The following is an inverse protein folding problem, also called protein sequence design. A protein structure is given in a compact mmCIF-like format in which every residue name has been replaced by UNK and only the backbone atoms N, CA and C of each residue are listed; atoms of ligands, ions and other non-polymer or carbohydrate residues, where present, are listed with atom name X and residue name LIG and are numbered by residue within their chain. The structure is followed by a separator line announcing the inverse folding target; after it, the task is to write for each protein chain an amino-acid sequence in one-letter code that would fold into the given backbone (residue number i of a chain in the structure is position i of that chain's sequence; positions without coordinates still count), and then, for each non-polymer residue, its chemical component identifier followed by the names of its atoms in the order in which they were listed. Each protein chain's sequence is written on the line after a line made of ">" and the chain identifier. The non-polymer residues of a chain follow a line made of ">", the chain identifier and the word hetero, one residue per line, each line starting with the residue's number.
data_IF_251872891651
#
_entry.id   IF_251872891651
#
_cell.length_a   1.000
_cell.length_b   1.000
_cell.length_c   1.000
_cell.angle_alpha   90.00
_cell.angle_beta   90.00
_cell.angle_gamma   90.00
#
_symmetry.space_group_name_H-M   'P 1'
#
loop_
_entity.id
_entity.type
_entity.pdbx_description
1 polymer ?
#
# COMPACT_ATOMS: atom_id res chain seq x y z
N UNK A 1 2.34 -17.69 -16.58
CA UNK A 1 2.47 -18.57 -15.64
C UNK A 1 1.08 -18.48 -14.39
N UNK A 2 1.22 -19.63 -13.73
CA UNK A 2 0.51 -19.39 -12.91
C UNK A 2 0.10 -18.31 -12.01
N UNK A 3 0.94 -17.48 -11.29
CA UNK A 3 1.20 -16.34 -11.08
C UNK A 3 0.16 -15.38 -12.04
N UNK A 4 0.51 -15.06 -12.86
CA UNK A 4 -0.35 -14.53 -13.70
C UNK A 4 -1.42 -14.44 -13.85
N UNK A 5 -2.24 -15.83 -14.00
CA UNK A 5 -3.59 -16.36 -14.00
C UNK A 5 -4.16 -15.97 -12.14
N UNK A 6 -3.60 -16.02 -11.41
CA UNK A 6 -3.58 -15.30 -10.01
C UNK A 6 -3.84 -14.27 -9.71
N UNK A 7 -2.65 -13.02 -9.97
CA UNK A 7 -3.20 -12.15 -10.07
C UNK A 7 -4.54 -11.29 -11.22
N UNK A 8 -4.77 -12.31 -12.10
CA UNK A 8 -5.65 -11.47 -12.95
C UNK A 8 -7.10 -12.32 -12.59
N UNK A 9 -7.42 -13.15 -11.80
CA UNK A 9 -8.58 -13.62 -10.93
C UNK A 9 -8.90 -12.75 -9.72
N UNK A 10 -7.74 -12.04 -9.38
CA UNK A 10 -8.35 -11.16 -8.31
C UNK A 10 -9.24 -9.91 -8.71
N UNK A 11 -8.86 -9.54 -9.65
CA UNK A 11 -9.39 -8.07 -10.33
C UNK A 11 -9.71 -8.21 -11.56
N UNK A 12 -10.62 -9.12 -11.98
CA UNK A 12 -11.38 -9.38 -13.46
C UNK A 12 -12.15 -7.87 -14.57
N UNK A 13 -12.19 -7.56 -13.48
CA UNK A 13 -13.07 -6.22 -14.31
C UNK A 13 -11.98 -5.30 -14.42
N UNK A 14 -10.77 -5.46 -13.69
CA UNK A 14 -9.43 -4.07 -14.36
C UNK A 14 -9.25 -4.75 -15.16
N UNK A 15 -8.89 -5.94 -15.29
CA UNK A 15 -8.14 -6.66 -16.67
C UNK A 15 -9.00 -6.38 -17.69
N UNK A 16 -10.61 -7.04 -17.40
CA UNK A 16 -11.74 -6.92 -18.21
C UNK A 16 -11.57 -5.61 -19.52
N UNK A 17 -11.83 -4.56 -18.80
CA UNK A 17 -11.82 -3.26 -19.67
C UNK A 17 -10.58 -2.42 -19.59
N UNK A 18 -9.68 -3.59 -19.41
CA UNK A 18 -8.31 -2.76 -19.63
C UNK A 18 -7.67 -1.48 -19.30
N UNK A 19 -8.17 -1.70 -17.78
CA UNK A 19 -6.86 -0.59 -16.79
C UNK A 19 -5.91 -1.52 -16.76
N UNK A 20 -5.54 -2.29 -15.87
CA UNK A 20 -4.43 -3.54 -16.22
C UNK A 20 -4.13 -4.30 -17.16
N UNK A 21 -3.20 -4.09 -17.77
CA UNK A 21 -2.17 -4.76 -19.28
C UNK A 21 -1.01 -5.31 -18.26
N UNK A 22 -0.53 -5.86 -19.12
CA UNK A 22 1.10 -6.73 -19.09
C UNK A 22 0.97 -7.31 -17.29
N UNK A 23 1.70 -8.29 -17.10
CA UNK A 23 1.87 -8.39 -16.26
C UNK A 23 3.31 -9.75 -15.77
N UNK A 24 4.69 -9.22 -15.76
CA UNK A 24 5.71 -9.67 -15.11
C UNK A 24 5.97 -10.42 -13.73
N UNK A 25 6.86 -11.03 -13.11
CA UNK A 25 6.79 -11.17 -11.98
C UNK A 25 8.40 -11.75 -11.57
N UNK A 26 8.84 -11.37 -10.38
CA UNK A 26 10.27 -11.75 -10.23
C UNK A 26 10.14 -12.16 -8.96
N UNK A 27 10.72 -13.34 -8.11
CA UNK A 27 11.32 -13.97 -6.84
C UNK A 27 12.05 -13.21 -6.23
N UNK A 28 12.07 -13.16 -5.02
CA UNK A 28 13.09 -12.74 -4.47
C UNK A 28 13.76 -13.96 -4.42
N UNK A 29 15.43 -13.65 -4.04
CA UNK A 29 16.64 -14.41 -4.32
C UNK A 29 16.29 -15.99 -3.45
N UNK A 30 15.73 -15.57 -2.42
CA UNK A 30 15.46 -16.36 -1.06
C UNK A 30 13.74 -17.46 -1.12
N UNK A 31 13.73 -17.11 -2.84
CA UNK A 31 11.95 -17.55 -2.49
C UNK A 31 10.82 -17.26 -1.52
N UNK A 32 11.36 -15.91 -0.49
CA UNK A 32 9.99 -16.25 0.54
C UNK A 32 9.23 -14.85 -0.35
N UNK A 33 9.30 -14.20 -1.51
CA UNK A 33 8.67 -13.19 -2.15
C UNK A 33 8.27 -13.31 -3.42
N UNK A 34 7.39 -12.74 -3.93
CA UNK A 34 6.96 -12.98 -5.05
C UNK A 34 6.69 -10.94 -5.39
N UNK A 35 7.53 -10.03 -5.87
CA UNK A 35 7.23 -8.82 -6.53
C UNK A 35 6.37 -9.34 -8.58
N UNK A 36 5.42 -8.57 -8.58
CA UNK A 36 4.69 -8.53 -9.59
C UNK A 36 4.83 -6.97 -10.29
N UNK A 37 5.26 -6.88 -11.51
CA UNK A 37 5.07 -5.59 -12.63
C UNK A 37 3.98 -5.72 -13.04
N UNK A 38 2.86 -4.52 -13.03
CA UNK A 38 1.97 -4.65 -13.51
C UNK A 38 1.77 -3.42 -14.70
N UNK A 39 1.61 -2.97 -15.85
CA UNK A 39 1.33 -2.45 -16.24
C UNK A 39 -0.47 -1.55 -16.08
N UNK A 40 0.05 0.13 -16.33
CA UNK A 40 -1.45 0.86 -15.48
C UNK A 40 -1.74 1.39 -16.95
N UNK A 41 -2.83 0.87 -17.77
CA UNK A 41 -3.05 2.11 -18.80
C UNK A 41 -3.99 3.72 -17.60
N UNK A 42 -3.35 4.56 -17.73
CA UNK A 42 -3.64 5.48 -16.89
C UNK A 42 -5.28 6.60 -17.38
N UNK A 43 -5.01 6.33 -18.91
CA UNK A 43 -6.22 7.18 -19.84
C UNK A 43 -7.40 6.39 -19.19
N UNK A 44 -7.25 5.17 -18.73
CA UNK A 44 -8.55 4.79 -18.07
C UNK A 44 -8.82 4.74 -16.49
N UNK A 45 -7.98 5.66 -15.79
CA UNK A 45 -8.12 5.94 -14.82
C UNK A 45 -9.49 7.25 -14.56
N UNK A 46 -10.38 7.52 -13.63
CA UNK A 46 -11.68 8.66 -13.52
C UNK A 46 -10.79 10.05 -13.75
N UNK A 47 -10.93 10.65 -14.47
CA UNK A 47 -10.58 11.62 -14.79
C UNK A 47 -10.81 12.98 -13.54
N UNK A 48 -11.68 12.61 -12.91
CA UNK A 48 -11.75 13.58 -11.78
C UNK A 48 -10.38 13.46 -10.31
N UNK A 49 -9.83 12.33 -10.76
CA UNK A 49 -8.63 12.00 -10.13
C UNK A 49 -7.46 12.59 -10.29
N UNK A 50 -7.13 12.58 -11.87
CA UNK A 50 -6.42 12.51 -12.51
C UNK A 50 -5.68 13.97 -12.52
N UNK A 51 -4.80 14.36 -11.54
CA UNK A 51 -4.21 15.85 -11.68
C UNK A 51 -4.46 16.74 -10.47
N UNK A 52 -5.62 15.88 -9.71
CA UNK A 52 -6.20 16.18 -8.91
C UNK A 52 -6.26 15.35 -7.22
N UNK A 53 -6.02 14.44 -7.53
CA UNK A 53 -5.16 13.27 -6.36
C UNK A 53 -3.79 13.80 -6.24
N UNK A 54 -3.05 13.69 -5.21
CA UNK A 54 -1.79 13.80 -4.72
C UNK A 54 -1.59 12.10 -5.40
N UNK A 55 -0.27 11.89 -5.18
CA UNK A 55 0.47 10.45 -5.85
C UNK A 55 0.18 9.32 -4.62
N UNK A 56 0.27 9.30 -3.27
CA UNK A 56 -0.29 8.52 -2.28
C UNK A 56 -1.98 8.37 -2.73
N UNK A 57 -2.72 9.12 -3.07
CA UNK A 57 -4.33 9.07 -3.14
C UNK A 57 -4.52 8.10 -4.30
N UNK A 58 -4.24 8.23 -5.38
CA UNK A 58 -3.93 8.10 -6.79
C UNK A 58 -3.60 6.42 -6.79
N UNK A 59 -2.56 6.19 -5.82
CA UNK A 59 -1.93 4.84 -5.65
C UNK A 59 -3.09 3.75 -4.95
N UNK A 60 -3.44 4.69 -3.70
CA UNK A 60 -4.26 3.97 -2.46
C UNK A 60 -5.63 3.81 -3.83
N UNK A 61 -5.94 4.00 -5.00
CA UNK A 61 -6.84 3.73 -5.97
C UNK A 61 -6.74 2.52 -6.72
N UNK A 62 -5.83 2.89 -7.42
CA UNK A 62 -4.61 1.80 -8.15
C UNK A 62 -4.55 0.19 -7.82
N UNK A 63 -4.36 0.21 -6.25
CA UNK A 63 -3.82 -0.98 -5.82
C UNK A 63 -5.17 -1.68 -5.41
N UNK A 64 -6.33 -0.67 -5.09
CA UNK A 64 -7.90 -1.24 -4.55
C UNK A 64 -8.21 -2.26 -6.08
N UNK A 65 -7.83 -1.30 -7.33
CA UNK A 65 -7.86 -2.06 -8.64
C UNK A 65 -7.19 -3.26 -8.85
N UNK A 66 -6.23 -3.90 -8.17
CA UNK A 66 -5.42 -4.96 -8.29
C UNK A 66 -5.77 -5.74 -7.07
N UNK A 67 -6.26 -5.60 -5.79
CA UNK A 67 -6.81 -6.48 -4.81
C UNK A 67 -8.13 -6.85 -4.78
N UNK A 68 -9.08 -6.76 -5.62
CA UNK A 68 -10.32 -7.43 -5.76
C UNK A 68 -10.73 -8.69 -4.96
N UNK A 69 -11.46 -8.31 -4.02
CA UNK A 69 -12.11 -9.18 -3.04
C UNK A 69 -11.62 -10.74 -2.74
N UNK A 70 -10.12 -10.55 -2.21
CA UNK A 70 -9.33 -12.01 -1.96
C UNK A 70 -9.03 -11.60 -0.50
N UNK A 71 -8.48 -12.76 0.43
CA UNK A 71 -8.20 -12.69 1.75
C UNK A 71 -6.95 -12.05 1.94
N UNK A 72 -5.88 -12.15 1.32
CA UNK A 72 -4.98 -11.53 1.81
C UNK A 72 -4.12 -10.30 0.58
N UNK A 73 -4.29 -8.94 1.38
CA UNK A 73 -3.37 -7.61 0.39
C UNK A 73 -2.48 -7.87 -0.35
N UNK A 74 -2.26 -7.59 -0.98
CA UNK A 74 -0.81 -7.05 -1.99
C UNK A 74 -0.74 -5.37 -1.66
N UNK A 75 0.50 -4.99 -1.69
CA UNK A 75 0.83 -4.00 -1.25
C UNK A 75 2.09 -3.70 -2.03
N UNK A 76 2.17 -1.93 -2.44
CA UNK A 76 3.43 -1.60 -3.41
C UNK A 76 4.74 -2.13 -2.60
N UNK A 77 5.60 -2.39 -3.19
CA UNK A 77 6.91 -2.06 -2.56
C UNK A 77 7.65 -0.90 -2.93
N UNK A 78 8.34 0.00 -2.18
CA UNK A 78 8.93 1.14 -1.71
C UNK A 78 9.97 1.01 -1.62
N UNK A 79 10.92 2.37 -1.79
CA UNK A 79 12.32 2.32 -1.24
C UNK A 79 12.25 4.17 -0.29
N UNK A 80 13.13 3.62 0.89
CA UNK A 80 12.66 4.76 1.95
C UNK A 80 12.97 4.49 3.43
N UNK A 81 12.65 5.10 4.25
CA UNK A 81 13.03 4.96 6.02
C UNK A 81 11.70 5.51 6.32
N UNK A 82 10.18 5.85 5.73
CA UNK A 82 9.43 6.70 6.39
C UNK A 82 7.95 5.98 5.45
N UNK A 83 6.84 5.33 6.56
CA UNK A 83 5.41 4.76 6.19
C UNK A 83 4.84 5.58 5.52
N UNK A 84 4.60 6.23 4.54
CA UNK A 84 3.24 7.03 4.26
C UNK A 84 2.10 5.61 4.15
N UNK A 85 1.19 5.61 5.43
CA UNK A 85 -0.36 5.07 4.87
C UNK A 85 -0.90 5.90 4.40
N UNK A 86 -2.13 5.35 3.61
CA UNK A 86 -2.98 5.85 2.91
C UNK A 86 -4.03 5.17 3.61
N UNK A 87 -5.73 5.43 4.13
CA UNK A 87 -6.98 5.19 4.27
C UNK A 87 -7.59 5.81 4.16
N UNK A 88 -8.97 5.78 4.42
CA UNK A 88 -10.37 6.49 4.88
C UNK A 88 -9.68 7.20 6.06
N UNK A 89 -9.97 8.13 6.50
CA UNK A 89 -9.48 9.47 7.33
C UNK A 89 -10.43 8.92 8.55
N UNK A 90 -9.63 8.40 9.88
CA UNK A 90 -9.97 7.51 10.78
C UNK A 90 -9.43 8.19 12.02
N UNK A 91 -10.31 8.93 12.84
CA UNK A 91 -10.06 9.69 14.29
C UNK A 91 -9.76 8.48 15.48
N UNK A 92 -8.36 8.76 15.84
CA UNK A 92 -7.36 8.72 16.96
C UNK A 92 -6.73 7.20 16.26
N UNK A 93 -6.77 7.26 14.40
CA UNK A 93 -6.01 6.14 13.95
C UNK A 93 -4.28 6.10 14.47
N UNK A 94 -3.77 7.12 14.89
CA UNK A 94 -1.98 7.32 15.40
C UNK A 94 -1.70 6.87 16.74
N UNK A 95 -3.22 6.46 17.40
CA UNK A 95 -3.05 6.50 19.07
C UNK A 95 -2.93 4.19 18.90
N UNK A 96 -3.45 3.68 17.73
CA UNK A 96 -3.61 2.42 17.43
C UNK A 96 -2.29 1.87 16.51
N UNK A 97 -1.32 2.93 16.62
CA UNK A 97 0.11 2.40 15.75
C UNK A 97 0.89 3.04 17.02
N UNK A 98 1.15 4.10 17.51
CA UNK A 98 2.33 4.34 18.33
C UNK A 98 2.74 3.50 19.51
N UNK A 99 3.69 3.27 19.59
CA UNK A 99 4.66 2.55 20.17
C UNK A 99 3.93 0.55 20.00
N UNK A 100 3.51 0.55 19.20
CA UNK A 100 3.48 -1.17 18.33
C UNK A 100 4.31 -1.23 18.43
N UNK A 101 4.84 -2.72 18.23
CA UNK A 101 5.63 -3.17 17.49
C UNK A 101 5.11 -4.69 16.91
N UNK A 102 6.26 -4.82 15.43
CA UNK A 102 5.85 -5.96 14.30
C UNK A 102 6.92 -6.65 14.28
N UNK A 103 6.73 -7.78 13.36
CA UNK A 103 7.57 -8.78 13.11
C UNK A 103 8.39 -9.59 14.50
N UNK A 104 8.21 -9.07 15.24
CA UNK A 104 8.53 -9.94 16.83
C UNK A 104 9.40 -9.37 17.15
N UNK A 105 9.29 -7.94 16.80
CA UNK A 105 9.84 -6.34 18.01
C UNK A 105 11.13 -6.00 17.04
N UNK A 106 10.83 -6.69 15.64
CA UNK A 106 12.21 -6.26 14.59
C UNK A 106 12.08 -4.21 13.99
N UNK A 107 10.30 -4.16 14.38
CA UNK A 107 10.45 -2.99 13.68
C UNK A 107 9.13 -2.66 14.86
N UNK A 108 9.25 -1.29 15.50
CA UNK A 108 8.08 -0.69 16.46
C UNK A 108 7.95 1.12 15.59
N UNK A 109 7.04 1.56 15.98
CA UNK A 109 6.41 2.56 15.70
C UNK A 109 6.22 3.79 17.02
N UNK A 110 7.61 4.45 16.25
CA UNK A 110 8.07 5.83 17.65
C UNK A 110 7.34 6.70 17.69
N UNK A 111 6.37 7.50 16.36
CA UNK A 111 5.38 8.46 16.26
C UNK A 111 4.72 8.31 15.01
N UNK A 112 3.70 8.92 15.20
CA UNK A 112 2.41 8.86 13.80
C UNK A 112 1.90 10.49 14.06
N UNK A 113 1.52 10.77 12.96
CA UNK A 113 1.22 12.48 12.40
C UNK A 113 0.45 11.87 11.11
N UNK A 114 -0.55 12.84 11.23
CA UNK A 114 -1.86 13.11 10.18
C UNK A 114 -1.12 14.28 9.20
N UNK A 115 -1.17 13.22 8.21
CA UNK A 115 -0.38 14.80 6.82
C UNK A 115 -1.14 15.32 6.05
N UNK A 116 -2.23 14.99 5.55
CA UNK A 116 -3.25 15.32 4.52
C UNK A 116 -4.31 14.47 4.85
N UNK A 117 -5.20 15.00 3.86
CA UNK A 117 -6.49 14.45 3.23
C UNK A 117 -6.81 14.79 2.12
N UNK A 118 -7.63 13.69 1.21
CA UNK A 118 -8.17 14.35 -0.02
C UNK A 118 -9.16 15.25 -0.28
N UNK A 119 -9.09 16.06 -0.98
CA UNK A 119 -9.45 17.53 -1.22
C UNK A 119 -11.23 17.04 -1.96
N UNK A 120 -11.16 15.11 -2.56
CA UNK A 120 -12.22 14.78 -2.72
C UNK A 120 -12.26 13.61 -2.28
N UNK A 121 -13.58 12.82 -2.35
CA UNK A 121 -14.12 11.59 -2.11
C UNK A 121 -13.23 10.24 -3.18
N UNK A 122 -12.63 9.38 -3.14
CA UNK A 122 -12.54 8.48 -4.03
C UNK A 122 -12.95 7.62 -3.73
N UNK A 123 -13.77 6.65 -4.49
CA UNK A 123 -15.12 5.81 -4.77
C UNK A 123 -15.86 5.70 -3.34
N UNK A 124 -15.86 7.34 -2.93
CA UNK A 124 -17.11 7.48 -1.84
C UNK A 124 -16.11 7.52 -0.53
N UNK A 125 -15.36 7.68 -0.11
CA UNK A 125 -14.18 7.69 0.80
C UNK A 125 -13.22 8.93 0.56
N UNK A 126 -13.36 9.92 1.55
CA UNK A 126 -12.41 10.75 2.38
C UNK A 126 -11.06 10.20 2.63
N UNK A 127 -10.17 10.00 2.22
CA UNK A 127 -8.67 9.25 2.30
C UNK A 127 -7.96 10.42 3.08
N UNK A 128 -6.95 9.87 4.15
CA UNK A 128 -6.22 10.09 4.92
C UNK A 128 -4.74 9.53 4.28
N UNK A 129 -3.74 10.82 4.46
CA UNK A 129 -1.93 10.31 4.64
C UNK A 129 -1.51 10.57 6.12
N UNK A 130 -1.32 9.34 6.45
CA UNK A 130 -0.38 9.29 7.59
C UNK A 130 1.41 9.10 7.72
N UNK A 131 2.19 9.61 8.32
CA UNK A 131 2.92 9.32 8.14
C UNK A 131 3.44 8.54 9.71
N UNK A 132 3.98 7.52 9.18
CA UNK A 132 4.75 6.32 10.49
C UNK A 132 6.12 6.92 10.34
N UNK A 133 6.83 6.94 11.72
CA UNK A 133 7.71 6.96 12.29
C UNK A 133 8.07 5.43 12.73
N UNK A 134 9.39 4.90 11.77
CA UNK A 134 9.55 3.51 12.41
C UNK A 134 10.96 3.45 12.77
N UNK A 135 11.24 2.64 13.77
CA UNK A 135 12.61 2.41 14.37
C UNK A 135 12.52 1.23 14.06
N UNK A 136 13.38 0.82 13.12
CA UNK A 136 14.34 -1.03 13.22
C UNK A 136 15.38 -0.92 14.02
N UNK A 137 15.09 -2.17 14.73
CA UNK A 137 15.63 -2.82 15.36
C UNK A 137 17.24 -3.76 14.99
N UNK A 138 17.41 -3.34 13.85
CA UNK A 138 18.57 -4.13 12.76
C UNK A 138 18.96 -5.67 13.30
N UNK A 139 17.83 -6.25 12.58
CA UNK A 139 17.72 -7.92 12.03
C UNK A 139 16.96 -8.70 11.57
N UNK A 140 16.60 -7.73 10.73
CA UNK A 140 15.91 -8.44 9.45
C UNK A 140 16.41 -9.25 8.11
N UNK A 141 16.28 -10.68 8.09
CA UNK A 141 16.91 -11.64 6.85
C UNK A 141 16.93 -11.28 5.75
N UNK A 142 15.14 -10.39 5.52
CA UNK A 142 15.06 -10.16 4.17
C UNK A 142 15.37 -8.56 3.73
N UNK A 143 15.83 -8.17 4.92
CA UNK A 143 16.18 -6.49 4.43
C UNK A 143 15.36 -5.63 4.83
N UNK A 144 15.84 -4.17 4.91
CA UNK A 144 14.95 -3.20 5.49
C UNK A 144 13.74 -3.39 4.87
N UNK A 145 13.56 -3.58 3.29
CA UNK A 145 12.00 -3.32 2.58
C UNK A 145 11.21 -4.49 2.52
N UNK A 146 11.32 -5.57 3.29
CA UNK A 146 10.68 -6.34 3.40
C UNK A 146 9.67 -6.78 4.32
N UNK A 147 10.19 -6.09 5.96
CA UNK A 147 9.36 -6.20 6.77
C UNK A 147 8.26 -5.77 7.19
N UNK A 148 7.97 -4.43 6.35
CA UNK A 148 6.83 -3.74 6.88
C UNK A 148 5.41 -4.00 6.01
N UNK A 149 6.02 -4.64 4.90
CA UNK A 149 4.93 -5.04 3.66
C UNK A 149 3.90 -6.28 4.39
N UNK A 150 4.66 -6.75 5.92
CA UNK A 150 4.01 -7.79 6.02
C UNK A 150 3.15 -7.19 7.63
N UNK A 151 3.74 -5.75 7.95
CA UNK A 151 2.81 -4.97 8.79
C UNK A 151 1.54 -4.27 7.86
N UNK A 152 1.80 -4.18 7.25
CA UNK A 152 0.59 -3.50 6.29
C UNK A 152 -0.88 -4.65 6.05
N UNK A 153 0.12 -5.77 5.37
CA UNK A 153 -0.60 -6.92 5.34
C UNK A 153 -1.00 -7.30 6.70
N UNK A 154 -0.85 -7.27 7.96
CA UNK A 154 -1.30 -7.66 8.83
C UNK A 154 -2.63 -7.03 9.29
N UNK A 155 -2.50 -5.38 9.08
CA UNK A 155 -3.79 -4.83 10.01
C UNK A 155 -4.56 -4.44 9.09
N UNK A 156 -4.39 -4.87 7.44
CA UNK A 156 -5.55 -5.21 6.91
C UNK A 156 -6.48 -6.81 7.33
N UNK A 157 -5.52 -7.74 7.17
CA UNK A 157 -6.02 -8.68 7.76
C UNK A 157 -7.06 -9.41 7.29
N UNK A 158 -8.05 -10.21 7.47
CA UNK A 158 -9.22 -10.84 6.03
C UNK A 158 -10.36 -10.30 6.25
N UNK A 159 -10.41 -8.93 7.41
CA UNK A 159 -11.50 -8.13 7.02
C UNK A 159 -11.84 -6.91 6.76
N UNK A 160 -10.56 -6.12 6.36
CA UNK A 160 -10.28 -4.96 5.89
C UNK A 160 -10.94 -4.24 4.55
N UNK A 161 -11.09 -5.54 3.56
CA UNK A 161 -10.66 -5.33 2.33
C UNK A 161 -9.72 -4.59 1.57
N UNK A 162 -8.51 -4.37 2.04
CA UNK A 162 -7.33 -4.01 1.99
C UNK A 162 -7.27 -2.47 2.03
N UNK A 163 -7.94 -2.42 2.82
CA UNK A 163 -8.61 -0.62 3.00
C UNK A 163 -7.25 0.29 3.59
N UNK A 164 -6.00 -0.32 3.97
CA UNK A 164 -4.72 -0.11 3.91
C UNK A 164 -3.69 -0.29 3.16
N UNK A 165 -3.75 1.31 2.78
CA UNK A 165 -2.45 0.90 1.96
C UNK A 165 -0.89 1.77 2.18
N UNK A 166 0.15 1.54 1.84
CA UNK A 166 1.19 1.69 2.14
C UNK A 166 2.34 2.50 1.12
N UNK A 167 2.94 3.44 1.02
CA UNK A 167 4.10 3.45 0.24
C UNK A 167 5.23 3.89 1.42
N UNK A 168 6.62 3.95 0.62
CA UNK A 168 7.82 4.43 0.72
C UNK A 168 8.24 5.46 0.67
N UNK A 169 7.69 6.82 1.52
CA UNK A 169 8.21 8.33 1.11
C UNK A 169 9.39 8.60 2.02
N UNK A 170 10.43 9.41 2.17
CA UNK A 170 10.26 10.37 2.88
C UNK A 170 9.51 11.29 2.65
N UNK A 171 9.02 11.92 3.49
CA UNK A 171 8.09 13.06 3.66
C UNK A 171 9.23 14.10 3.63
N UNK A 172 9.40 15.06 2.93
CA UNK A 172 9.72 16.38 2.78
C UNK A 172 8.88 17.38 3.06
N UNK A 173 9.57 17.64 4.64
CA UNK A 173 8.67 18.80 5.34
C UNK A 173 9.31 19.72 4.56
N UNK A 174 7.95 20.33 3.72
CA UNK A 174 8.29 21.69 3.33
C UNK A 174 9.17 23.57 4.71
N UNK A 175 10.03 23.94 3.97
CA UNK A 175 10.98 24.75 5.17
C UNK A 175 9.95 26.02 5.69
#
# INVERSE_FOLDING_TARGET
>A
GEAYKWLRNRSPGAWERGLLSECSHKYSPDYSNITFDVELDFDLVPEEYKGALSDGFLEWYIIRQINGGDESCLVVDGNGFELLLVTPVEEGLCDQFVGKSFNKGQVSVSGCSFVSKSDKEVDGVVLGEYELILLDQGNSPAGHNVDYIFYVRKINGPESECTYEGDWGKYVYPD
#
